data_IF_693047947780
#
_entry.id   IF_693047947780
#
_cell.length_a   1.000
_cell.length_b   1.000
_cell.length_c   1.000
_cell.angle_alpha   90.00
_cell.angle_beta   90.00
_cell.angle_gamma   90.00
#
_symmetry.space_group_name_H-M   'P 1'
#
loop_
_entity.id
_entity.type
_entity.pdbx_description
1 polymer ?
#
# COMPACT_ATOMS: atom_id res chain seq x y z
N UNK A 1 6.57 -57.20 -8.58
CA UNK A 1 5.55 -58.40 -8.13
C UNK A 1 5.76 -57.88 -6.91
N UNK A 2 4.56 -57.70 -5.53
CA UNK A 2 4.60 -57.86 -4.52
C UNK A 2 4.35 -59.04 -3.84
N UNK A 3 5.05 -59.24 -2.51
CA UNK A 3 4.57 -60.10 -1.62
C UNK A 3 4.75 -59.43 -0.10
N UNK A 4 3.49 -59.91 0.31
CA UNK A 4 3.22 -59.08 1.46
C UNK A 4 3.00 -60.29 2.88
N UNK A 5 3.70 -59.04 4.15
CA UNK A 5 3.87 -59.76 5.47
C UNK A 5 3.03 -59.15 6.20
N UNK A 6 2.38 -58.98 7.13
CA UNK A 6 1.69 -58.63 8.46
C UNK A 6 1.77 -58.69 9.49
N UNK A 7 2.21 -58.29 10.47
CA UNK A 7 2.34 -58.86 11.69
C UNK A 7 2.63 -57.49 12.63
N UNK A 8 1.82 -57.09 13.93
CA UNK A 8 0.91 -57.44 14.70
C UNK A 8 1.56 -56.44 15.43
N UNK A 9 0.93 -55.28 15.97
CA UNK A 9 0.64 -53.81 16.98
C UNK A 9 1.52 -54.50 17.85
N UNK A 10 2.01 -53.41 18.79
CA UNK A 10 3.02 -53.32 20.01
C UNK A 10 2.09 -52.33 20.81
N UNK A 11 1.10 -52.43 21.82
CA UNK A 11 0.90 -52.13 23.03
C UNK A 11 2.04 -51.02 23.80
N UNK A 12 1.82 -49.79 23.89
CA UNK A 12 3.05 -49.61 25.12
C UNK A 12 2.32 -49.24 26.03
N UNK A 13 2.32 -50.40 27.11
CA UNK A 13 1.84 -50.02 28.08
C UNK A 13 2.98 -49.49 29.08
N UNK A 14 2.62 -48.32 30.07
CA UNK A 14 2.68 -47.46 31.46
C UNK A 14 4.59 -47.95 31.91
N UNK A 15 4.95 -46.40 31.20
CA UNK A 15 6.18 -46.06 32.39
C UNK A 15 5.97 -44.90 33.54
N UNK A 16 6.01 -44.97 34.21
CA UNK A 16 6.05 -43.84 35.22
C UNK A 16 6.98 -42.75 35.11
N UNK A 17 7.19 -41.92 34.76
CA UNK A 17 8.41 -40.97 34.46
C UNK A 17 8.63 -39.70 36.06
N UNK A 18 8.78 -40.56 36.74
CA UNK A 18 9.91 -40.41 38.11
C UNK A 18 11.09 -39.42 37.15
N UNK A 19 10.73 -37.88 37.49
CA UNK A 19 11.70 -37.31 37.23
C UNK A 19 11.39 -35.91 38.08
N UNK A 20 12.42 -35.88 38.94
CA UNK A 20 12.69 -34.77 39.61
C UNK A 20 13.63 -33.96 39.62
N UNK A 21 12.93 -32.63 39.34
CA UNK A 21 13.67 -31.93 38.87
C UNK A 21 12.94 -30.36 38.47
N UNK A 22 13.05 -29.31 39.58
CA UNK A 22 12.30 -28.05 39.18
C UNK A 22 12.79 -27.60 37.70
N UNK A 23 11.88 -27.65 36.62
CA UNK A 23 11.99 -26.36 35.56
C UNK A 23 11.78 -25.13 35.97
N UNK A 24 12.09 -24.65 36.14
CA UNK A 24 11.73 -22.85 36.16
C UNK A 24 10.81 -22.76 35.33
N UNK A 25 10.09 -22.29 35.58
CA UNK A 25 8.82 -22.42 34.15
C UNK A 25 9.00 -20.78 34.17
N UNK A 26 9.62 -20.08 33.14
CA UNK A 26 9.83 -18.66 33.14
C UNK A 26 8.44 -18.31 32.65
N UNK A 27 8.37 -17.02 32.76
CA UNK A 27 6.97 -16.27 32.56
C UNK A 27 7.18 -16.47 31.03
N UNK A 28 6.22 -16.93 30.58
CA UNK A 28 5.89 -16.81 28.71
C UNK A 28 6.22 -15.53 28.10
N UNK A 29 6.97 -15.79 27.36
CA UNK A 29 7.25 -14.27 26.65
C UNK A 29 6.23 -13.71 25.99
N UNK A 30 5.75 -11.99 26.43
CA UNK A 30 4.96 -11.28 26.28
C UNK A 30 4.15 -11.12 24.92
N UNK A 31 2.98 -11.10 24.83
CA UNK A 31 2.67 -11.12 23.09
C UNK A 31 3.33 -9.49 22.72
N UNK A 32 3.76 -10.45 21.59
CA UNK A 32 4.30 -9.16 20.79
C UNK A 32 3.77 -8.30 20.57
N UNK A 33 3.83 -6.95 20.89
CA UNK A 33 2.72 -5.61 20.54
C UNK A 33 3.31 -5.82 19.32
N UNK A 34 1.81 -5.57 18.05
CA UNK A 34 1.81 -5.67 16.66
C UNK A 34 3.00 -4.24 16.54
N UNK A 35 3.90 -4.47 15.63
CA UNK A 35 4.71 -3.74 15.38
C UNK A 35 3.67 -2.59 13.98
N UNK A 36 3.23 -1.35 14.40
CA UNK A 36 2.53 -0.06 13.68
C UNK A 36 2.90 -0.04 12.52
N UNK A 37 2.78 -0.99 11.28
CA UNK A 37 3.29 -0.20 10.10
C UNK A 37 2.77 0.85 9.79
N UNK A 38 4.43 1.35 9.06
CA UNK A 38 3.59 3.06 8.44
C UNK A 38 2.52 2.83 7.62
N UNK A 39 1.96 3.77 7.41
CA UNK A 39 0.62 3.57 6.10
C UNK A 39 1.17 3.91 4.63
N UNK A 40 1.37 3.36 3.74
CA UNK A 40 1.76 3.04 2.77
C UNK A 40 1.79 4.30 2.04
N UNK A 41 0.76 4.90 2.09
CA UNK A 41 0.76 6.40 1.79
C UNK A 41 1.67 7.65 2.28
N UNK A 42 2.13 7.74 3.38
CA UNK A 42 3.46 8.12 4.32
C UNK A 42 5.14 7.10 4.03
N UNK A 43 5.03 5.90 3.13
CA UNK A 43 6.48 5.25 3.37
C UNK A 43 6.16 5.90 1.56
N UNK A 44 5.16 6.07 0.52
CA UNK A 44 5.56 6.78 -0.51
C UNK A 44 6.42 8.01 -0.23
N UNK A 45 5.45 9.11 0.32
CA UNK A 45 6.00 10.60 0.58
C UNK A 45 7.64 10.12 0.84
N UNK A 46 8.00 9.23 2.05
CA UNK A 46 9.49 9.17 1.90
C UNK A 46 10.17 8.55 1.25
N UNK A 47 9.43 7.78 0.17
CA UNK A 47 10.93 7.19 -0.81
C UNK A 47 10.49 8.51 -2.21
N UNK A 48 9.61 9.06 -2.33
CA UNK A 48 9.61 10.25 -3.27
C UNK A 48 10.54 11.09 -2.97
N UNK A 49 10.56 11.36 -1.22
CA UNK A 49 11.61 12.45 -0.94
C UNK A 49 13.28 11.86 -1.15
N UNK A 50 13.02 10.88 -1.05
CA UNK A 50 14.79 9.99 -1.03
C UNK A 50 15.23 10.17 -2.81
N UNK A 51 14.40 9.16 -3.34
CA UNK A 51 14.49 9.08 -4.88
C UNK A 51 13.20 10.23 -5.88
N UNK A 52 13.54 10.94 -6.03
CA UNK A 52 12.60 12.38 -6.41
C UNK A 52 12.90 11.92 -8.23
N UNK A 53 13.92 10.86 -8.88
CA UNK A 53 13.69 10.47 -10.18
C UNK A 53 12.28 9.69 -10.10
N UNK A 54 11.60 8.67 -9.56
CA UNK A 54 10.28 7.94 -9.41
C UNK A 54 9.23 8.87 -9.82
N UNK A 55 9.19 10.30 -9.66
CA UNK A 55 8.00 11.31 -10.48
C UNK A 55 8.15 11.26 -11.60
N UNK A 56 9.44 10.96 -12.19
CA UNK A 56 9.37 11.22 -13.84
C UNK A 56 8.53 9.80 -14.69
N UNK A 57 8.28 8.43 -13.90
CA UNK A 57 7.77 7.26 -14.14
C UNK A 57 6.50 7.45 -14.17
N UNK A 58 5.98 8.10 -12.96
CA UNK A 58 4.55 8.67 -12.79
C UNK A 58 3.94 9.23 -13.90
N UNK A 59 2.87 8.53 -15.22
CA UNK A 59 2.64 9.29 -15.93
C UNK A 59 0.84 10.19 -15.66
N UNK A 60 0.55 9.59 -14.80
CA UNK A 60 -0.98 10.58 -14.10
C UNK A 60 -0.71 10.85 -12.54
N UNK A 61 -0.41 12.07 -12.02
CA UNK A 61 -0.25 12.58 -10.49
C UNK A 61 -1.19 13.35 -10.70
N UNK A 62 -2.76 13.58 -11.46
CA UNK A 62 -3.78 14.14 -11.40
C UNK A 62 -4.68 13.37 -10.09
N UNK A 63 -5.03 12.20 -11.05
CA UNK A 63 -6.26 10.97 -10.94
C UNK A 63 -6.11 10.64 -9.30
N UNK A 64 -5.15 10.02 -8.29
CA UNK A 64 -5.36 9.61 -7.18
C UNK A 64 -5.63 10.31 -5.77
N UNK A 65 -5.80 11.87 -5.85
CA UNK A 65 -5.99 12.17 -4.53
C UNK A 65 -7.32 12.62 -4.51
N UNK A 66 -8.33 12.81 -3.17
CA UNK A 66 -8.94 13.25 -2.65
C UNK A 66 -8.69 14.53 -2.13
N UNK A 67 -9.86 15.37 -2.14
CA UNK A 67 -9.90 16.79 -1.19
C UNK A 67 -10.05 16.70 -0.08
N UNK A 68 -10.30 15.19 0.87
CA UNK A 68 -10.39 14.80 2.06
C UNK A 68 -8.95 14.09 2.53
N UNK A 69 -8.09 13.84 1.24
CA UNK A 69 -7.04 13.24 1.73
C UNK A 69 -5.88 13.90 1.67
N UNK A 70 -5.34 14.17 3.13
CA UNK A 70 -4.18 15.14 3.29
C UNK A 70 -2.74 14.96 2.95
N UNK A 71 -2.72 13.21 3.13
CA UNK A 71 -1.16 12.51 2.82
C UNK A 71 -0.99 12.42 1.15
N UNK A 72 -2.38 12.11 0.09
CA UNK A 72 -2.72 11.58 -0.82
C UNK A 72 -1.99 13.13 -1.54
N UNK A 73 -2.72 14.24 -1.47
CA UNK A 73 -2.33 15.74 -1.44
C UNK A 73 -1.25 16.31 -1.21
N UNK A 74 -0.64 16.56 -0.66
CA UNK A 74 0.75 16.27 -0.67
C UNK A 74 1.60 15.51 -1.12
N UNK A 75 1.57 13.93 -1.62
CA UNK A 75 2.22 13.41 -2.62
C UNK A 75 2.17 13.54 -3.97
N UNK A 76 0.85 13.65 -4.16
CA UNK A 76 0.35 15.03 -5.29
C UNK A 76 1.14 16.27 -6.38
N UNK A 77 1.59 16.84 -4.42
CA UNK A 77 1.84 18.28 -4.67
C UNK A 77 3.49 17.72 -4.58
N UNK A 78 3.83 17.10 -4.22
CA UNK A 78 5.12 16.92 -4.38
C UNK A 78 5.59 15.88 -5.97
N UNK A 79 4.99 15.31 -6.44
CA UNK A 79 5.02 14.76 -7.86
C UNK A 79 4.63 15.74 -9.04
N UNK A 80 4.08 16.55 -8.38
CA UNK A 80 4.00 17.69 -9.60
C UNK A 80 5.07 18.62 -9.56
N UNK A 81 5.57 18.82 -8.43
CA UNK A 81 6.69 20.09 -7.96
C UNK A 81 8.26 18.93 -8.54
N UNK A 82 7.77 18.07 -8.63
CA UNK A 82 8.97 17.08 -9.20
C UNK A 82 8.84 17.17 -10.39
N UNK A 83 7.97 16.64 -11.11
CA UNK A 83 7.77 17.05 -12.90
C UNK A 83 7.88 18.51 -13.67
N UNK A 84 7.48 18.85 -12.96
CA UNK A 84 8.05 20.77 -13.21
C UNK A 84 8.99 21.28 -12.84
N UNK A 85 9.84 20.30 -11.73
CA UNK A 85 11.58 20.18 -12.33
C UNK A 85 12.43 19.31 -11.30
N UNK A 86 12.47 18.26 -12.12
CA UNK A 86 13.06 16.74 -12.02
C UNK A 86 14.41 17.35 -11.55
N UNK A 87 15.10 18.26 -11.56
CA UNK A 87 16.11 18.59 -10.76
C UNK A 87 16.35 19.20 -9.47
N UNK A 88 15.13 18.80 -8.51
CA UNK A 88 14.85 19.56 -7.31
C UNK A 88 15.95 18.57 -6.37
N UNK A 89 16.24 18.65 -5.10
CA UNK A 89 16.78 17.93 -4.47
C UNK A 89 15.55 17.83 -3.13
N UNK A 90 15.93 16.46 -2.64
CA UNK A 90 14.93 16.87 -1.53
C UNK A 90 15.06 17.85 -0.20
N UNK A 91 16.04 18.13 -0.10
CA UNK A 91 15.71 19.33 0.75
C UNK A 91 14.97 21.09 0.18
N UNK A 92 15.36 21.24 -1.23
CA UNK A 92 14.59 22.10 -1.82
C UNK A 92 13.14 21.62 -1.87
N UNK A 93 12.82 20.29 -1.73
CA UNK A 93 11.23 19.95 -2.04
C UNK A 93 11.31 20.71 -0.17
N UNK A 94 11.61 19.90 0.73
CA UNK A 94 11.01 19.85 2.38
C UNK A 94 11.11 21.69 2.40
N UNK A 95 11.82 22.83 1.65
CA UNK A 95 11.63 24.17 2.24
C UNK A 95 10.58 24.70 1.44
N UNK A 96 9.48 23.99 0.63
CA UNK A 96 8.77 24.09 -0.22
C UNK A 96 7.19 24.81 0.57
N UNK A 97 7.51 23.42 1.85
CA UNK A 97 6.95 23.67 2.50
C UNK A 97 7.05 23.71 3.87
N UNK A 98 7.96 24.33 3.91
CA UNK A 98 8.79 25.43 5.33
C UNK A 98 7.67 25.68 6.31
N UNK A 99 7.36 25.74 7.46
CA UNK A 99 6.63 26.32 8.21
C UNK A 99 5.06 25.49 8.45
N UNK A 100 5.22 24.87 8.04
CA UNK A 100 3.88 24.38 8.08
C UNK A 100 3.63 23.02 8.39
N UNK A 101 2.58 22.19 8.88
CA UNK A 101 2.72 20.79 9.53
C UNK A 101 3.28 19.95 8.65
N UNK A 102 2.66 19.98 7.58
CA UNK A 102 3.41 19.05 6.50
C UNK A 102 5.09 19.49 6.10
N UNK A 103 5.37 20.51 5.73
CA UNK A 103 6.70 20.53 6.42
C UNK A 103 7.43 19.90 7.50
N UNK A 104 7.12 19.88 8.69
CA UNK A 104 7.39 19.37 9.77
C UNK A 104 7.27 17.75 9.57
N UNK A 105 6.23 17.42 8.88
CA UNK A 105 5.79 16.13 8.43
C UNK A 105 7.36 15.15 7.65
N UNK A 106 7.45 15.97 6.40
CA UNK A 106 8.58 16.06 5.56
C UNK A 106 9.68 15.70 5.88
N UNK A 107 9.91 16.88 6.90
CA UNK A 107 11.28 16.09 7.45
C UNK A 107 11.65 15.39 8.16
N UNK A 108 10.38 14.94 8.99
CA UNK A 108 10.31 13.73 10.19
C UNK A 108 10.45 12.44 9.12
N UNK A 109 9.70 12.46 8.00
CA UNK A 109 10.08 11.30 7.13
C UNK A 109 11.74 10.95 6.37
N UNK A 110 12.07 12.49 6.10
CA UNK A 110 13.38 12.14 5.46
C UNK A 110 14.91 11.82 6.79
N UNK A 111 14.38 12.00 7.62
CA UNK A 111 15.62 11.62 8.62
C UNK A 111 15.23 9.79 9.24
N UNK A 112 14.11 9.32 8.84
CA UNK A 112 13.79 7.98 9.00
C UNK A 112 14.57 7.22 7.81
N UNK A 113 15.90 6.33 8.51
CA UNK A 113 16.69 5.49 8.11
C UNK A 113 16.15 4.25 6.98
N UNK A 114 16.32 4.14 5.57
CA UNK A 114 16.22 3.03 5.14
C UNK A 114 17.26 1.62 5.62
N UNK A 115 16.04 1.01 5.71
CA UNK A 115 16.85 -0.48 5.90
C UNK A 115 15.96 -1.59 5.53
N UNK A 116 15.91 -1.46 3.72
CA UNK A 116 15.36 -2.21 3.18
C UNK A 116 15.77 -1.82 1.39
N UNK A 117 15.85 -3.03 0.69
CA UNK A 117 16.74 -2.82 -0.76
C UNK A 117 15.83 -1.82 -1.58
N UNK A 118 16.71 -1.29 -2.29
CA UNK A 118 15.83 0.01 -2.95
C UNK A 118 14.82 -0.76 -4.22
N UNK A 119 15.43 -1.84 -5.09
CA UNK A 119 14.72 -2.55 -5.91
C UNK A 119 13.17 -2.70 -5.58
N UNK A 120 13.00 -2.99 -4.04
CA UNK A 120 11.50 -3.43 -3.70
C UNK A 120 10.69 -2.20 -3.28
N UNK A 121 11.75 -0.73 -2.78
CA UNK A 121 10.86 0.44 -2.95
C UNK A 121 10.18 0.88 -3.54
N UNK A 122 10.99 0.94 -5.25
CA UNK A 122 10.18 1.40 -6.31
C UNK A 122 8.96 1.00 -6.47
N UNK A 123 8.97 -0.35 -6.19
CA UNK A 123 7.97 -1.65 -6.90
C UNK A 123 6.90 -1.21 -5.85
N UNK A 124 6.97 -0.61 -3.85
CA UNK A 124 6.25 -0.27 -3.28
C UNK A 124 5.31 1.10 -3.37
N UNK A 125 6.14 1.87 -4.05
CA UNK A 125 5.63 3.09 -4.35
C UNK A 125 4.58 3.15 -5.31
N UNK A 126 5.06 2.54 -6.49
CA UNK A 126 4.19 2.30 -7.76
C UNK A 126 2.70 1.43 -7.29
N UNK A 127 3.06 0.87 -6.77
CA UNK A 127 1.88 -0.51 -5.83
C UNK A 127 1.01 0.80 -4.92
N UNK A 128 1.53 1.60 -4.24
CA UNK A 128 0.87 2.73 -3.26
C UNK A 128 0.22 3.78 -4.40
N UNK A 129 1.04 4.23 -5.46
CA UNK A 129 0.05 4.93 -6.55
C UNK A 129 -0.96 4.76 -7.32
N UNK A 130 -0.87 3.27 -7.27
CA UNK A 130 -1.86 2.40 -8.52
C UNK A 130 -3.15 2.36 -7.39
N UNK A 131 -2.74 1.88 -5.93
CA UNK A 131 -4.07 1.29 -5.26
C UNK A 131 -4.80 2.51 -4.51
N UNK A 132 -4.03 4.16 -4.37
CA UNK A 132 -4.78 5.03 -4.31
C UNK A 132 -5.63 5.56 -5.38
N UNK A 133 -5.05 5.55 -6.37
CA UNK A 133 -5.49 5.62 -7.84
C UNK A 133 -7.40 4.89 -8.21
N UNK A 134 -7.04 3.70 -8.22
CA UNK A 134 -7.67 3.09 -8.08
C UNK A 134 -8.93 2.98 -7.11
N UNK A 135 -8.44 3.34 -5.80
CA UNK A 135 -8.98 3.91 -4.50
C UNK A 135 -10.21 4.79 -5.08
N UNK A 136 -9.47 6.33 -5.40
CA UNK A 136 -9.99 7.16 -5.36
C UNK A 136 -11.05 7.33 -6.93
N UNK A 137 -10.72 6.78 -8.06
CA UNK A 137 -11.48 5.96 -9.24
C UNK A 137 -13.35 5.50 -7.75
N UNK A 138 -13.23 4.44 -7.62
CA UNK A 138 -13.92 3.86 -7.00
C UNK A 138 -15.15 4.75 -6.28
N UNK A 139 -14.19 5.30 -5.78
CA UNK A 139 -15.27 6.17 -5.05
C UNK A 139 -15.96 7.88 -5.60
N UNK A 140 -15.33 7.88 -6.61
CA UNK A 140 -15.80 9.22 -7.54
C UNK A 140 -16.89 8.28 -8.36
N UNK A 141 -16.62 6.81 -8.81
CA UNK A 141 -17.69 6.41 -9.49
C UNK A 141 -19.20 6.02 -8.58
N UNK A 142 -18.82 5.87 -7.27
CA UNK A 142 -20.01 5.58 -6.09
C UNK A 142 -20.36 7.22 -6.16
N UNK A 143 -19.72 7.90 -5.95
CA UNK A 143 -20.41 9.46 -5.84
C UNK A 143 -21.26 9.83 -7.23
N UNK A 144 -20.80 9.56 -8.40
CA UNK A 144 -21.52 10.08 -9.56
C UNK A 144 -22.78 8.99 -9.62
N UNK A 145 -22.54 7.44 -9.13
CA UNK A 145 -23.72 6.30 -9.13
C UNK A 145 -24.47 7.27 -7.74
N UNK A 146 -24.18 7.38 -6.91
CA UNK A 146 -25.53 7.88 -5.80
C UNK A 146 -26.11 9.39 -6.81
N UNK A 147 -25.38 10.09 -7.15
CA UNK A 147 -26.23 11.62 -7.40
C UNK A 147 -26.61 11.26 -8.65
N UNK A 148 -26.21 10.47 -9.65
CA UNK A 148 -27.31 10.07 -10.69
C UNK A 148 -28.81 9.53 -10.10
N UNK A 149 -28.58 8.83 -9.07
CA UNK A 149 -30.08 7.89 -8.67
C UNK A 149 -30.98 9.20 -7.81
N UNK A 150 -29.94 10.35 -7.60
CA UNK A 150 -31.26 11.49 -6.64
C UNK A 150 -31.19 12.68 -7.05
N UNK A 151 -30.55 12.92 -8.38
CA UNK A 151 -30.51 13.94 -9.84
C UNK A 151 -29.79 13.91 -10.69
N UNK A 152 -30.56 14.88 -11.92
CA UNK A 152 -29.95 14.93 -13.02
C UNK A 152 -28.37 14.95 -13.06
N UNK A 153 -27.69 14.22 -13.56
CA UNK A 153 -26.17 14.18 -13.95
C UNK A 153 -25.91 15.38 -14.86
N UNK A 154 -25.14 16.65 -14.92
CA UNK A 154 -24.47 17.39 -15.88
C UNK A 154 -23.91 16.39 -17.43
N UNK A 155 -23.63 16.89 -18.46
CA UNK A 155 -23.05 16.45 -19.33
C UNK A 155 -21.74 16.22 -19.02
N UNK A 156 -21.24 16.77 -18.65
CA UNK A 156 -19.46 16.52 -18.00
C UNK A 156 -19.69 15.34 -17.39
N UNK A 157 -20.29 15.02 -15.87
CA UNK A 157 -20.63 14.03 -15.05
C UNK A 157 -20.87 12.78 -15.78
N UNK A 158 -22.12 12.96 -16.71
CA UNK A 158 -22.57 11.69 -17.67
C UNK A 158 -20.86 11.28 -18.63
N UNK A 159 -20.35 11.77 -19.16
CA UNK A 159 -18.89 11.26 -19.55
C UNK A 159 -18.14 11.08 -18.69
N UNK A 160 -17.70 11.78 -17.90
CA UNK A 160 -16.39 11.01 -16.72
C UNK A 160 -17.52 9.80 -16.06
N UNK A 161 -18.62 9.17 -15.47
CA UNK A 161 -19.33 8.10 -15.49
C UNK A 161 -19.03 7.29 -16.87
N UNK A 162 -19.55 7.67 -18.14
CA UNK A 162 -18.89 6.39 -19.03
C UNK A 162 -17.41 6.27 -19.61
N UNK A 163 -16.63 7.25 -18.99
CA UNK A 163 -15.03 6.74 -19.00
C UNK A 163 -15.06 5.75 -17.98
N UNK A 164 -15.61 6.19 -16.75
CA UNK A 164 -14.74 5.52 -15.46
C UNK A 164 -15.54 4.35 -15.62
N UNK A 165 -16.67 3.58 -16.61
CA UNK A 165 -17.55 2.67 -16.96
C UNK A 165 -16.28 1.69 -18.16
N UNK A 166 -16.16 2.39 -19.01
CA UNK A 166 -15.08 1.72 -20.05
C UNK A 166 -13.85 1.39 -19.32
N UNK A 167 -13.53 1.77 -18.91
CA UNK A 167 -11.97 1.46 -18.04
C UNK A 167 -12.11 0.14 -17.46
N UNK A 168 -13.01 0.56 -16.47
CA UNK A 168 -13.39 -1.08 -15.95
C UNK A 168 -13.49 -1.65 -16.06
N UNK A 169 -14.69 -2.22 -17.48
CA UNK A 169 -14.75 -3.20 -18.12
C UNK A 169 -13.33 -3.80 -18.55
N UNK A 170 -12.71 -2.90 -19.20
CA UNK A 170 -11.37 -3.31 -19.71
C UNK A 170 -10.49 -4.59 -18.35
N UNK A 171 -10.78 -3.57 -17.06
CA UNK A 171 -9.81 -4.38 -16.06
C UNK A 171 -10.22 -5.38 -15.46
N UNK A 172 -11.60 -5.50 -16.09
CA UNK A 172 -12.50 -6.92 -15.26
C UNK A 172 -12.35 -7.79 -16.77
N UNK A 173 -11.62 -8.04 -17.71
CA UNK A 173 -11.56 -9.14 -18.91
C UNK A 173 -9.77 -10.02 -18.91
N UNK A 174 -9.98 -10.89 -17.72
CA UNK A 174 -8.74 -11.72 -17.77
C UNK A 174 -9.79 -12.46 -18.99
N UNK A 175 -8.83 -12.93 -20.36
CA UNK A 175 -8.86 -13.71 -21.30
C UNK A 175 -8.29 -15.22 -20.45
N UNK A 176 -9.39 -16.31 -20.10
CA UNK A 176 -8.96 -17.67 -20.64
C UNK A 176 -10.78 -18.22 -19.50
N UNK A 177 -11.29 -18.22 -20.22
CA UNK A 177 -12.50 -19.59 -20.00
C UNK A 177 -11.82 -20.14 -21.77
N UNK A 178 -10.96 -20.64 -21.22
CA UNK A 178 -10.55 -21.93 -22.73
C UNK A 178 -10.28 -23.24 -22.08
N UNK A 179 -11.11 -23.79 -22.96
CA UNK A 179 -11.02 -25.98 -23.01
C UNK A 179 -10.82 -26.73 -21.51
#
# INVERSE_FOLDING_TARGET
>A
QWTSAKTSGKKWEGKPWKGKGKRDFEPRPQPRTPVTVEPPTLSALRTLLHYPQLAEKVEDVSHFADEEQLHAQLLVALLEALQKNPKLRSLQLIARWHGTEQGKLLRALAEKEWLIDADNLEQQFFDTITSLSARQRERCLEHLLRKSRQSELSAEEKNQLRELLSRNVHAQTPTSTGA
#
